data_IF_861594386477
#
_entry.id   IF_861594386477
#
_cell.length_a   1.000
_cell.length_b   1.000
_cell.length_c   1.000
_cell.angle_alpha   90.00
_cell.angle_beta   90.00
_cell.angle_gamma   90.00
#
_symmetry.space_group_name_H-M   'P 1'
#
loop_
_entity.id
_entity.type
_entity.pdbx_description
1 polymer ?
#
# COMPACT_ATOMS: atom_id res chain seq x y z
N UNK A 1 23.36 -17.29 29.21
CA UNK A 1 21.32 -16.96 29.64
C UNK A 1 21.36 -16.13 28.55
N UNK A 2 20.66 -16.49 27.38
CA UNK A 2 20.76 -15.28 25.49
C UNK A 2 20.05 -14.16 26.57
N UNK A 3 19.87 -13.15 25.53
CA UNK A 3 19.48 -12.12 25.92
C UNK A 3 17.89 -12.07 24.69
N UNK A 4 16.75 -11.88 24.57
CA UNK A 4 15.58 -12.25 24.27
C UNK A 4 15.59 -11.17 23.43
N UNK A 5 16.20 -9.57 23.39
CA UNK A 5 16.17 -8.91 22.46
C UNK A 5 17.61 -8.60 21.47
N UNK A 6 18.05 -9.98 21.37
CA UNK A 6 19.41 -9.82 20.67
C UNK A 6 19.24 -10.41 19.31
N UNK A 7 19.86 -10.55 17.79
CA UNK A 7 20.04 -11.68 17.06
C UNK A 7 21.05 -12.15 17.46
N UNK A 8 21.29 -13.31 17.84
CA UNK A 8 22.43 -14.20 17.78
C UNK A 8 22.30 -15.46 17.52
N UNK A 9 21.46 -16.01 16.75
CA UNK A 9 21.88 -16.93 16.20
C UNK A 9 20.60 -18.44 16.32
N UNK A 10 20.49 -17.93 17.70
CA UNK A 10 19.96 -18.94 18.78
C UNK A 10 18.80 -19.05 18.82
N UNK A 11 17.98 -20.07 19.31
CA UNK A 11 16.58 -20.19 19.24
C UNK A 11 15.95 -20.26 18.51
N UNK A 12 15.93 -20.51 16.97
CA UNK A 12 15.06 -20.63 15.95
C UNK A 12 15.05 -22.05 15.78
N UNK A 13 13.54 -22.41 15.44
CA UNK A 13 12.95 -23.96 15.16
C UNK A 13 13.18 -23.58 13.59
N UNK A 14 13.32 -24.57 13.09
CA UNK A 14 13.81 -24.81 11.74
C UNK A 14 12.80 -25.95 11.11
N UNK A 15 12.25 -25.97 10.50
CA UNK A 15 11.17 -27.26 9.93
C UNK A 15 11.34 -26.64 8.38
N UNK A 16 12.09 -28.22 7.72
CA UNK A 16 12.52 -27.99 6.25
C UNK A 16 14.03 -28.04 6.13
N UNK A 17 14.53 -27.43 5.05
CA UNK A 17 15.73 -26.80 5.08
C UNK A 17 16.30 -25.65 4.87
N UNK A 18 17.19 -25.20 5.73
CA UNK A 18 17.86 -23.71 6.25
C UNK A 18 18.97 -23.10 5.15
N UNK A 19 18.07 -23.67 3.73
CA UNK A 19 18.66 -23.28 2.43
C UNK A 19 19.36 -21.73 2.21
N UNK A 20 21.00 -21.50 2.29
CA UNK A 20 20.93 -19.83 1.76
C UNK A 20 20.85 -19.60 0.29
N UNK A 21 20.55 -18.26 0.41
CA UNK A 21 20.16 -17.18 -1.08
C UNK A 21 21.23 -17.49 -1.96
N UNK A 22 21.48 -18.19 -2.64
CA UNK A 22 22.49 -18.25 -3.73
C UNK A 22 23.34 -19.30 -3.05
N UNK A 23 23.27 -20.37 -3.85
CA UNK A 23 24.77 -21.63 -4.41
C UNK A 23 23.74 -22.29 -5.26
N UNK A 24 23.69 -21.46 -6.54
CA UNK A 24 24.13 -22.26 -7.64
C UNK A 24 25.29 -22.41 -8.62
N UNK A 25 26.37 -23.16 -8.26
CA UNK A 25 27.34 -23.22 -8.50
C UNK A 25 28.41 -23.38 -7.22
N UNK A 26 29.30 -23.79 -6.73
CA UNK A 26 30.19 -23.81 -6.12
C UNK A 26 31.01 -22.79 -5.72
N UNK A 27 31.73 -21.99 -4.91
CA UNK A 27 32.67 -21.28 -4.32
C UNK A 27 32.54 -19.86 -3.82
N UNK A 28 32.52 -20.41 -2.38
CA UNK A 28 32.71 -18.95 -1.73
C UNK A 28 31.68 -18.73 -0.42
N UNK A 29 32.10 -19.32 0.84
CA UNK A 29 31.38 -19.10 2.28
C UNK A 29 31.52 -17.41 2.35
N UNK A 30 30.97 -16.18 2.02
CA UNK A 30 30.97 -15.13 2.68
C UNK A 30 29.22 -14.99 3.88
N UNK A 31 30.01 -15.34 4.84
CA UNK A 31 29.08 -14.54 6.01
C UNK A 31 27.16 -15.25 5.69
N UNK A 32 26.97 -16.73 6.30
CA UNK A 32 25.71 -16.72 6.80
C UNK A 32 25.22 -15.58 7.85
N UNK A 33 25.00 -14.52 7.21
CA UNK A 33 24.18 -13.56 7.80
C UNK A 33 22.77 -13.74 7.91
N UNK A 34 22.05 -15.12 9.13
CA UNK A 34 20.93 -15.25 9.22
C UNK A 34 21.30 -14.95 10.94
N UNK A 35 21.80 -14.14 11.40
CA UNK A 35 22.03 -13.59 12.83
C UNK A 35 20.55 -13.66 13.84
N UNK A 36 19.03 -14.07 12.99
CA UNK A 36 18.36 -13.94 14.09
C UNK A 36 18.08 -14.54 14.93
N UNK A 37 17.05 -14.55 15.88
CA UNK A 37 16.72 -15.23 17.05
C UNK A 37 15.48 -15.33 17.19
N UNK A 38 14.85 -16.74 17.39
CA UNK A 38 13.52 -16.66 18.43
C UNK A 38 13.03 -16.80 17.35
N UNK A 39 13.20 -17.55 15.84
CA UNK A 39 11.97 -17.23 14.73
C UNK A 39 11.25 -18.58 14.59
N UNK A 40 10.74 -18.85 13.76
CA UNK A 40 9.94 -19.83 13.07
C UNK A 40 10.10 -19.91 11.83
N UNK A 41 10.96 -21.02 11.34
CA UNK A 41 11.46 -20.87 9.75
C UNK A 41 10.76 -22.43 9.78
N UNK A 42 10.06 -22.06 7.81
CA UNK A 42 9.26 -23.56 7.49
C UNK A 42 9.47 -23.11 5.88
N UNK A 43 10.81 -23.82 5.56
CA UNK A 43 10.52 -23.93 3.92
C UNK A 43 11.89 -23.28 3.72
N UNK A 44 12.34 -23.01 2.34
CA UNK A 44 14.04 -23.06 1.97
C UNK A 44 13.69 -21.02 1.61
N UNK A 45 15.30 -20.71 1.24
CA UNK A 45 15.65 -19.47 0.46
C UNK A 45 15.72 -18.12 1.74
N UNK A 46 15.08 -18.25 3.12
CA UNK A 46 14.82 -17.57 3.85
C UNK A 46 16.08 -16.37 4.69
N UNK A 47 15.94 -15.14 4.39
CA UNK A 47 16.86 -14.64 5.27
C UNK A 47 15.97 -14.15 6.45
N UNK A 48 16.55 -14.39 7.49
CA UNK A 48 16.00 -13.40 8.55
C UNK A 48 16.60 -13.29 9.36
N UNK A 49 17.10 -11.87 9.77
CA UNK A 49 18.20 -10.77 10.56
C UNK A 49 17.72 -10.56 11.72
N UNK A 50 16.46 -10.82 11.98
CA UNK A 50 16.46 -9.86 13.60
C UNK A 50 15.26 -10.81 14.53
N UNK A 51 14.34 -10.55 15.34
CA UNK A 51 14.29 -11.62 16.21
C UNK A 51 12.61 -12.45 16.24
N UNK A 52 12.20 -13.12 16.61
CA UNK A 52 10.34 -13.36 17.26
C UNK A 52 9.56 -13.69 16.20
N UNK A 53 10.48 -13.30 14.80
CA UNK A 53 9.54 -13.55 13.92
C UNK A 53 8.87 -14.97 12.98
N UNK A 54 8.55 -14.96 12.00
CA UNK A 54 8.14 -16.15 11.25
C UNK A 54 8.30 -16.13 9.94
N UNK A 55 8.84 -16.92 8.64
CA UNK A 55 9.12 -17.19 8.08
C UNK A 55 8.30 -18.61 7.10
N UNK A 56 7.51 -18.05 6.44
CA UNK A 56 7.57 -19.22 5.64
C UNK A 56 7.23 -19.62 4.24
N UNK A 57 7.52 -20.54 3.66
CA UNK A 57 7.49 -20.67 2.06
C UNK A 57 8.79 -20.76 1.51
N UNK A 58 9.18 -19.77 0.57
CA UNK A 58 9.72 -19.74 -0.74
C UNK A 58 11.04 -18.02 -1.00
N UNK A 59 12.03 -18.06 -0.63
CA UNK A 59 13.07 -16.74 -0.24
C UNK A 59 12.18 -15.80 0.14
N UNK A 60 11.84 -15.67 0.73
CA UNK A 60 10.80 -14.84 2.01
C UNK A 60 12.30 -14.26 2.98
N UNK A 61 11.77 -12.47 2.91
CA UNK A 61 13.14 -12.29 4.39
C UNK A 61 12.18 -11.51 5.30
N UNK A 62 12.56 -11.69 6.45
CA UNK A 62 12.36 -11.36 7.52
C UNK A 62 13.21 -10.01 8.61
N UNK A 63 13.36 -9.13 8.56
CA UNK A 63 14.12 -7.94 9.06
C UNK A 63 13.93 -6.86 10.14
N UNK A 64 12.75 -7.16 10.56
CA UNK A 64 12.73 -6.65 12.05
C UNK A 64 11.83 -7.26 13.24
N UNK A 65 12.06 -6.87 14.27
CA UNK A 65 11.82 -7.81 15.15
C UNK A 65 10.05 -7.92 14.64
N UNK A 66 9.48 -9.46 15.59
CA UNK A 66 8.20 -9.76 15.48
C UNK A 66 7.51 -9.58 14.09
N UNK A 67 8.41 -9.37 12.65
CA UNK A 67 8.03 -9.59 12.09
C UNK A 67 7.53 -11.10 10.71
N UNK A 68 6.64 -10.76 10.76
CA UNK A 68 6.19 -12.42 9.84
C UNK A 68 5.76 -11.95 8.37
N UNK A 69 6.57 -13.57 7.80
CA UNK A 69 5.67 -14.15 6.42
C UNK A 69 5.93 -15.10 6.47
N UNK A 70 3.87 -15.39 6.31
CA UNK A 70 3.18 -16.49 6.49
C UNK A 70 3.05 -17.16 5.39
N UNK A 71 3.54 -17.05 4.15
CA UNK A 71 3.85 -18.01 2.83
C UNK A 71 4.42 -17.17 1.76
N UNK A 72 3.89 -17.74 0.65
CA UNK A 72 4.44 -17.17 -0.47
C UNK A 72 5.98 -16.82 -0.97
N UNK A 73 6.07 -16.58 -1.81
CA UNK A 73 7.49 -16.54 -2.20
C UNK A 73 8.55 -14.55 -2.52
N UNK A 74 9.11 -14.69 -2.32
CA UNK A 74 9.97 -13.22 -2.55
C UNK A 74 9.14 -12.10 -1.92
N UNK A 75 8.78 -11.96 -0.82
CA UNK A 75 8.04 -11.43 -0.10
C UNK A 75 8.93 -11.10 1.05
N UNK A 76 8.91 -9.71 1.71
CA UNK A 76 9.67 -8.80 2.25
C UNK A 76 9.20 -8.18 4.06
N UNK A 77 9.23 -8.44 4.80
CA UNK A 77 8.26 -7.80 6.16
C UNK A 77 9.73 -7.63 6.97
N UNK A 78 9.89 -6.10 6.64
CA UNK A 78 10.91 -5.25 7.13
C UNK A 78 10.63 -4.25 8.44
N UNK A 79 9.54 -3.77 8.71
CA UNK A 79 8.74 -3.14 10.04
C UNK A 79 8.57 -3.84 10.98
N UNK A 80 9.05 -3.13 11.73
CA UNK A 80 8.38 -3.94 13.29
C UNK A 80 7.21 -4.01 13.24
N UNK A 81 6.27 -5.30 14.30
CA UNK A 81 6.03 -6.50 13.54
C UNK A 81 4.47 -5.93 11.87
N UNK A 82 5.65 -5.85 10.95
CA UNK A 82 4.81 -5.57 9.51
C UNK A 82 4.42 -7.43 9.24
N UNK A 83 3.33 -7.57 9.06
CA UNK A 83 2.84 -8.77 8.45
C UNK A 83 2.99 -9.25 6.66
N UNK A 84 3.13 -9.94 6.10
CA UNK A 84 3.03 -10.14 4.71
C UNK A 84 2.30 -11.63 5.27
N UNK A 85 1.10 -12.13 4.87
CA UNK A 85 0.49 -12.89 4.89
C UNK A 85 0.82 -14.10 3.46
N UNK A 86 1.50 -13.22 2.74
CA UNK A 86 1.26 -14.78 1.52
C UNK A 86 1.47 -14.18 0.35
N UNK A 87 1.51 -14.85 -0.93
CA UNK A 87 1.92 -14.05 -2.48
C UNK A 87 3.08 -13.77 -3.05
N UNK A 88 3.39 -13.35 -4.50
CA UNK A 88 4.53 -12.69 -4.40
C UNK A 88 5.44 -11.71 -4.79
N UNK A 89 6.35 -11.47 -3.93
CA UNK A 89 7.07 -10.64 -3.90
C UNK A 89 6.33 -9.18 -3.25
N UNK A 90 5.56 -9.19 -2.26
CA UNK A 90 4.71 -8.35 -1.46
C UNK A 90 5.84 -7.80 -0.39
N UNK A 91 5.76 -6.66 -0.13
CA UNK A 91 7.02 -5.50 0.62
C UNK A 91 5.76 -4.81 1.89
N UNK A 92 6.18 -5.39 3.39
CA UNK A 92 5.64 -4.62 4.20
C UNK A 92 6.64 -4.29 5.13
N UNK A 93 7.24 -2.74 4.87
CA UNK A 93 8.08 -1.98 5.50
C UNK A 93 8.07 -1.11 6.78
N UNK A 94 6.63 -0.50 6.76
CA UNK A 94 6.64 0.23 7.75
C UNK A 94 5.87 -0.47 9.21
N UNK A 95 6.07 0.28 10.23
CA UNK A 95 5.63 -0.65 11.46
C UNK A 95 4.44 -0.89 11.79
N UNK A 96 4.07 -1.98 11.74
CA UNK A 96 2.79 -2.51 11.99
C UNK A 96 2.12 -2.14 11.03
N UNK A 97 3.00 -2.34 9.60
CA UNK A 97 2.43 -2.39 8.46
C UNK A 97 1.85 -3.81 8.24
N UNK A 98 0.47 -3.61 7.11
CA UNK A 98 0.01 -5.18 6.37
C UNK A 98 0.36 -5.48 5.03
N UNK A 99 0.49 -6.29 4.70
CA UNK A 99 -0.27 -7.03 3.51
C UNK A 99 -0.58 -8.26 3.02
N UNK A 100 -2.04 -8.43 3.28
CA UNK A 100 -2.88 -9.71 2.83
C UNK A 100 -2.36 -10.98 1.90
N UNK A 101 -1.52 -10.50 0.83
CA UNK A 101 -1.45 -11.06 -0.78
C UNK A 101 -1.13 -10.70 -1.76
N UNK A 102 -1.71 -11.30 -2.87
CA UNK A 102 -1.23 -10.33 -4.06
C UNK A 102 0.56 -10.57 -4.41
N UNK A 103 0.10 -9.63 -5.64
CA UNK A 103 1.50 -9.73 -6.10
C UNK A 103 2.44 -8.33 -6.10
N UNK A 104 3.38 -8.53 -5.82
CA UNK A 104 3.73 -6.72 -5.80
C UNK A 104 3.33 -5.77 -5.18
N UNK A 105 3.09 -6.03 -3.83
CA UNK A 105 2.35 -5.00 -3.13
C UNK A 105 3.25 -4.09 -1.88
N UNK A 106 2.75 -3.32 -2.19
CA UNK A 106 4.05 -2.32 -0.98
C UNK A 106 3.21 -1.73 0.44
N UNK A 107 3.06 -2.12 1.28
CA UNK A 107 2.69 -1.37 2.56
C UNK A 107 4.36 -0.66 3.41
N UNK A 108 4.26 0.34 2.89
CA UNK A 108 5.64 1.22 2.97
C UNK A 108 5.71 2.18 4.46
N UNK A 109 4.13 2.67 4.53
CA UNK A 109 4.34 3.84 5.93
C UNK A 109 3.92 2.98 7.48
N UNK A 110 3.87 3.82 8.12
CA UNK A 110 3.86 3.19 9.54
C UNK A 110 2.13 2.94 9.66
N UNK A 111 1.47 1.93 10.20
CA UNK A 111 0.32 1.42 9.95
C UNK A 111 -0.31 1.32 8.89
N UNK A 112 0.45 1.17 7.66
CA UNK A 112 -0.13 1.20 6.06
C UNK A 112 -0.62 -0.27 6.02
N UNK A 113 -1.81 -0.81 5.06
CA UNK A 113 -2.18 -1.82 4.72
C UNK A 113 -2.18 -1.77 3.23
N UNK A 114 -2.43 -2.93 2.77
CA UNK A 114 -2.84 -3.69 1.31
C UNK A 114 -3.20 -4.98 1.44
N UNK A 115 -4.64 -5.18 1.21
CA UNK A 115 -5.42 -6.31 0.95
C UNK A 115 -5.08 -7.67 0.41
N UNK A 116 -4.46 -6.65 -0.73
CA UNK A 116 -4.28 -8.04 -2.18
C UNK A 116 -4.26 -6.43 -3.17
N UNK A 117 -4.78 -7.67 -4.56
CA UNK A 117 -4.10 -7.37 -5.65
C UNK A 117 -2.63 -7.32 -6.58
N UNK A 118 -2.85 -6.50 -7.49
CA UNK A 118 -1.03 -6.32 -8.27
C UNK A 118 -0.75 -5.25 -7.75
N UNK A 119 0.76 -4.47 -7.65
CA UNK A 119 1.64 -3.44 -7.94
C UNK A 119 0.78 -2.10 -7.00
N UNK A 120 0.35 -2.73 -6.04
CA UNK A 120 -0.91 -1.94 -4.87
C UNK A 120 -0.16 -1.00 -3.92
N UNK A 121 -0.05 -0.22 -3.75
CA UNK A 121 1.08 0.78 -3.52
C UNK A 121 0.08 1.57 -1.94
N UNK A 122 0.63 1.53 -0.63
CA UNK A 122 0.27 2.63 0.78
C UNK A 122 1.86 2.91 1.38
N UNK A 123 2.51 3.91 1.36
CA UNK A 123 3.86 4.56 1.79
C UNK A 123 3.72 5.58 2.47
N UNK A 124 2.39 6.17 3.33
CA UNK A 124 2.35 6.80 4.36
C UNK A 124 1.50 6.14 5.37
N UNK A 125 1.76 7.41 6.62
CA UNK A 125 0.91 6.98 7.69
C UNK A 125 -0.71 6.30 7.48
N UNK A 126 -0.96 5.24 7.97
CA UNK A 126 -2.31 5.30 8.71
C UNK A 126 -2.67 5.03 6.51
N UNK A 127 -2.39 5.12 5.32
CA UNK A 127 -2.98 4.81 4.51
C UNK A 127 -3.26 3.56 4.10
N UNK A 128 -4.29 3.04 3.26
CA UNK A 128 -4.91 1.79 2.74
C UNK A 128 -5.27 1.92 1.30
N UNK A 129 -4.76 0.59 0.84
CA UNK A 129 -5.87 -0.24 -0.81
C UNK A 129 -5.88 -1.10 -0.50
N UNK A 130 -7.34 -1.35 -0.27
CA UNK A 130 -8.41 -2.50 -0.04
C UNK A 130 -7.87 -3.23 -1.34
N UNK A 131 -6.99 -2.94 -2.55
CA UNK A 131 -6.77 -4.41 -4.00
C UNK A 131 -6.49 -3.29 -5.54
N UNK A 132 -7.41 -4.38 -6.39
CA UNK A 132 -7.30 -3.79 -7.57
C UNK A 132 -5.26 -3.94 -8.24
N UNK A 133 -5.37 -2.99 -9.20
CA UNK A 133 -3.91 -2.76 -9.89
C UNK A 133 -3.93 -1.67 -10.21
N UNK A 134 -2.00 -1.81 -9.52
CA UNK A 134 -1.28 -0.27 -9.78
C UNK A 134 -2.10 0.71 -8.86
N UNK A 135 -2.83 0.54 -8.02
CA UNK A 135 -3.36 1.63 -6.95
C UNK A 135 -2.44 2.24 -5.77
N UNK A 136 -2.49 3.43 -5.50
CA UNK A 136 -1.40 4.26 -4.82
C UNK A 136 -1.99 4.82 -3.74
N UNK A 137 -1.72 5.02 -2.68
CA UNK A 137 -2.29 5.81 -1.70
C UNK A 137 -0.71 6.13 -0.74
N UNK A 138 -0.87 7.40 -0.79
CA UNK A 138 0.36 8.07 -0.40
C UNK A 138 0.29 9.59 0.45
N UNK A 139 -0.95 10.12 1.07
CA UNK A 139 -1.30 10.60 1.90
C UNK A 139 -1.57 10.18 3.34
N UNK A 140 -1.41 10.72 4.44
CA UNK A 140 -1.60 10.67 5.89
C UNK A 140 -3.37 10.02 6.02
N UNK A 141 -3.51 9.01 6.26
CA UNK A 141 -5.06 8.46 6.20
C UNK A 141 -5.76 8.64 4.60
N UNK A 142 -4.85 8.56 4.12
CA UNK A 142 -5.40 8.46 2.45
C UNK A 142 -5.96 6.70 2.30
N UNK A 143 -6.81 6.71 1.17
CA UNK A 143 -7.32 5.22 0.92
C UNK A 143 -7.77 5.81 -0.53
N UNK A 144 -7.28 4.12 -1.14
CA UNK A 144 -8.17 3.75 -2.35
C UNK A 144 -8.82 1.98 -1.94
N UNK A 145 -9.64 2.35 -2.37
CA UNK A 145 -10.78 1.43 -2.24
C UNK A 145 -10.19 0.25 -3.02
N UNK A 146 -10.21 0.99 -3.95
CA UNK A 146 -9.87 -0.75 -5.75
C UNK A 146 -9.84 -0.06 -6.74
N UNK A 147 -9.65 -0.53 -7.71
CA UNK A 147 -9.73 -0.05 -9.51
C UNK A 147 -8.16 0.13 -9.99
N UNK A 148 -8.04 0.49 -10.59
CA UNK A 148 -7.23 0.34 -12.27
C UNK A 148 -5.87 1.46 -11.78
N UNK A 149 -4.83 1.76 -11.69
CA UNK A 149 -3.84 3.04 -11.44
C UNK A 149 -4.51 4.50 -11.08
N UNK A 150 -5.59 4.24 -9.61
CA UNK A 150 -6.03 5.48 -8.68
C UNK A 150 -5.23 5.46 -7.90
N UNK A 151 -4.97 6.95 -7.12
CA UNK A 151 -4.33 7.69 -6.93
C UNK A 151 -5.09 9.00 -5.79
N UNK A 152 -4.61 8.36 -4.26
CA UNK A 152 -4.63 9.18 -3.28
C UNK A 152 -3.36 9.96 -2.63
N UNK A 153 -3.35 10.95 -2.82
CA UNK A 153 -1.93 11.59 -2.28
C UNK A 153 -1.55 12.46 -1.26
N UNK A 154 -2.78 12.87 -1.07
CA UNK A 154 -2.70 13.73 0.08
C UNK A 154 -3.68 13.88 1.27
N UNK A 155 -3.38 14.18 2.96
CA UNK A 155 -4.20 13.92 3.80
C UNK A 155 -5.99 13.75 3.81
N UNK A 156 -6.08 12.75 4.27
CA UNK A 156 -7.45 12.22 4.41
C UNK A 156 -8.24 12.34 2.72
N UNK A 157 -7.34 12.11 1.92
CA UNK A 157 -7.41 12.17 -0.01
C UNK A 157 -8.46 10.44 0.03
N UNK A 158 -9.09 10.64 -0.86
CA UNK A 158 -9.84 9.44 -0.80
C UNK A 158 -9.90 8.88 -2.58
N UNK A 159 -10.34 7.94 -2.80
CA UNK A 159 -10.43 7.43 -4.18
C UNK A 159 -11.53 5.99 -4.00
N UNK A 160 -12.73 5.68 -3.88
CA UNK A 160 -13.76 4.94 -3.80
C UNK A 160 -13.28 3.57 -5.32
N UNK A 161 -12.72 3.38 -6.06
CA UNK A 161 -12.34 2.91 -7.11
C UNK A 161 -12.34 3.20 -8.49
N UNK A 162 -12.58 2.83 -9.92
CA UNK A 162 -12.76 2.91 -10.90
C UNK A 162 -11.28 3.50 -11.42
N UNK A 163 -11.00 3.73 -12.79
CA UNK A 163 -9.82 3.83 -13.39
C UNK A 163 -9.07 5.12 -13.25
N UNK A 164 -7.74 5.33 -13.45
CA UNK A 164 -6.78 6.42 -13.55
C UNK A 164 -7.78 7.82 -12.77
N UNK A 165 -8.13 7.70 -11.61
CA UNK A 165 -8.76 8.85 -10.82
C UNK A 165 -7.37 8.74 -9.91
N UNK A 166 -7.64 10.66 -9.31
CA UNK A 166 -6.64 11.34 -8.52
C UNK A 166 -7.40 12.09 -7.49
N UNK A 167 -6.99 12.27 -6.57
CA UNK A 167 -7.49 12.51 -5.21
C UNK A 167 -5.92 13.29 -4.53
N UNK A 168 -5.71 14.61 -4.87
CA UNK A 168 -4.61 15.25 -4.65
C UNK A 168 -4.28 16.41 -3.80
N UNK A 169 -5.65 16.85 -3.53
CA UNK A 169 -6.08 17.93 -2.20
C UNK A 169 -6.04 17.36 -0.91
N UNK A 170 -6.08 18.34 -0.19
CA UNK A 170 -6.12 17.82 1.35
C UNK A 170 -7.69 17.22 1.80
N UNK A 171 -8.55 16.50 2.15
CA UNK A 171 -9.73 15.80 2.26
C UNK A 171 -10.41 16.19 0.81
N UNK A 172 -9.42 15.48 -0.37
CA UNK A 172 -9.98 15.77 -1.61
C UNK A 172 -11.09 14.42 -1.93
N UNK A 173 -11.96 14.42 -2.58
CA UNK A 173 -12.45 13.04 -2.93
C UNK A 173 -12.57 12.56 -4.34
N UNK A 174 -12.47 11.36 -4.93
CA UNK A 174 -13.12 10.88 -5.96
C UNK A 174 -13.98 9.47 -5.98
N UNK A 175 -15.28 9.11 -5.76
CA UNK A 175 -15.89 8.21 -5.80
C UNK A 175 -16.08 7.16 -6.97
N UNK A 176 -15.56 7.65 -8.13
CA UNK A 176 -15.34 6.61 -9.62
C UNK A 176 -15.19 7.13 -10.69
N UNK A 177 -15.45 6.43 -11.19
CA UNK A 177 -15.53 6.54 -13.07
C UNK A 177 -14.30 6.74 -13.39
N UNK A 178 -13.71 7.00 -14.42
CA UNK A 178 -12.61 7.20 -15.63
C UNK A 178 -11.39 8.42 -15.26
N UNK A 179 -10.55 8.37 -15.23
CA UNK A 179 -9.45 10.04 -15.51
C UNK A 179 -10.28 10.92 -14.74
N UNK A 180 -10.68 10.99 -13.47
CA UNK A 180 -11.00 11.92 -12.77
C UNK A 180 -10.31 12.65 -11.72
N UNK A 181 -9.75 14.49 -11.80
CA UNK A 181 -9.38 14.85 -10.28
C UNK A 181 -9.56 15.37 -10.02
N UNK A 182 -9.43 15.29 -8.22
CA UNK A 182 -9.63 16.35 -7.05
C UNK A 182 -8.49 16.52 -6.95
N UNK A 183 -8.04 18.39 -7.26
CA UNK A 183 -6.99 18.18 -6.13
C UNK A 183 -6.09 19.54 -5.43
N UNK A 184 -7.59 20.01 -4.99
CA UNK A 184 -7.77 21.16 -3.85
C UNK A 184 -8.12 20.64 -2.32
N UNK A 185 -8.34 21.58 -1.92
CA UNK A 185 -9.23 21.41 -0.34
C UNK A 185 -10.47 20.79 -0.52
N UNK A 186 -10.79 20.14 0.30
CA UNK A 186 -12.33 19.14 0.29
C UNK A 186 -12.64 19.38 -1.15
N UNK A 187 -11.98 18.99 -2.32
CA UNK A 187 -12.86 19.35 -3.60
C UNK A 187 -13.01 17.82 -4.39
N UNK A 188 -14.47 17.59 -4.61
CA UNK A 188 -14.63 16.51 -4.75
C UNK A 188 -15.27 15.90 -6.19
N UNK A 189 -15.03 14.60 -6.53
CA UNK A 189 -15.78 14.74 -7.91
C UNK A 189 -16.43 12.87 -8.06
N UNK A 190 -17.69 13.01 -7.98
CA UNK A 190 -18.63 11.79 -7.89
C UNK A 190 -18.54 10.89 -8.45
N UNK A 191 -17.87 11.35 -10.49
CA UNK A 191 -17.28 10.23 -10.86
C UNK A 191 -17.89 10.67 -12.32
N UNK A 192 -18.11 9.85 -13.42
CA UNK A 192 -17.86 10.80 -14.67
C UNK A 192 -16.37 10.09 -15.36
N UNK A 193 -16.18 10.87 -16.17
CA UNK A 193 -15.32 10.37 -16.99
C UNK A 193 -14.23 11.82 -17.08
N UNK A 194 -13.19 12.19 -17.14
CA UNK A 194 -12.40 13.25 -17.36
C UNK A 194 -12.86 14.10 -16.59
N UNK A 195 -13.10 14.61 -15.32
CA UNK A 195 -13.71 15.59 -14.58
C UNK A 195 -12.78 16.20 -14.05
N UNK A 196 -12.70 17.68 -13.74
CA UNK A 196 -11.72 18.29 -12.57
C UNK A 196 -12.37 18.98 -11.76
N UNK A 197 -12.20 19.26 -10.20
CA UNK A 197 -12.52 19.66 -9.29
C UNK A 197 -10.83 19.99 -8.32
N UNK A 198 -11.01 21.79 -9.11
CA UNK A 198 -9.19 22.46 -8.53
C UNK A 198 -10.13 23.49 -7.74
N UNK A 199 -11.12 24.08 -7.42
CA UNK A 199 -11.43 24.78 -6.59
C UNK A 199 -11.50 24.16 -5.01
N UNK A 200 -11.19 25.05 -4.06
CA UNK A 200 -11.33 24.99 -2.54
C UNK A 200 -12.84 24.46 -2.42
N UNK A 201 -12.87 23.51 -1.75
CA UNK A 201 -14.80 22.86 -1.67
C UNK A 201 -15.58 22.87 -2.73
N UNK A 202 -14.31 22.81 -4.14
CA UNK A 202 -15.40 22.55 -5.62
C UNK A 202 -15.85 20.80 -5.38
N UNK A 203 -16.73 21.23 -6.91
CA UNK A 203 -18.02 19.57 -6.29
C UNK A 203 -17.94 19.43 -7.70
N UNK A 204 -17.62 18.73 -8.46
CA UNK A 204 -18.26 17.84 -10.04
C UNK A 204 -19.13 16.59 -9.55
N UNK A 205 -20.51 16.65 -10.06
CA UNK A 205 -21.39 15.48 -9.73
C UNK A 205 -21.14 14.69 -10.41
N UNK A 206 -20.78 15.22 -11.39
CA UNK A 206 -20.37 13.78 -12.78
C UNK A 206 -20.59 14.40 -14.04
N UNK A 207 -20.08 13.44 -15.22
CA UNK A 207 -20.74 13.96 -16.42
C UNK A 207 -18.92 13.57 -16.90
N UNK A 208 -19.11 14.21 -18.23
CA UNK A 208 -17.20 14.18 -19.52
C UNK A 208 -17.06 15.59 -19.47
N UNK A 209 -15.80 15.36 -18.91
CA UNK A 209 -15.16 17.12 -19.64
C UNK A 209 -15.74 18.01 -18.68
N UNK A 210 -16.03 17.88 -17.60
CA UNK A 210 -16.28 19.26 -16.58
C UNK A 210 -15.48 19.53 -15.77
N UNK A 211 -14.86 20.87 -15.85
CA UNK A 211 -14.24 21.39 -15.11
C UNK A 211 -14.51 22.98 -14.08
N UNK A 212 -14.38 22.50 -12.75
CA UNK A 212 -14.80 23.52 -11.51
C UNK A 212 -13.98 24.00 -10.79
N UNK A 213 -13.49 25.10 -11.52
CA UNK A 213 -11.97 25.62 -10.77
C UNK A 213 -12.50 26.88 -9.43
N UNK A 214 -13.80 27.27 -9.54
CA UNK A 214 -13.93 28.31 -8.15
C UNK A 214 -14.14 27.58 -7.19
N UNK A 215 -13.84 28.45 -6.08
CA UNK A 215 -14.27 28.29 -4.28
C UNK A 215 -15.48 28.05 -4.49
N UNK A 216 -15.80 26.67 -3.36
CA UNK A 216 -17.42 26.73 -2.79
C UNK A 216 -17.83 26.66 -4.53
N UNK A 217 -17.90 26.24 -6.29
CA UNK A 217 -18.39 26.25 -6.85
C UNK A 217 -19.11 24.82 -6.99
N UNK A 218 -19.67 24.57 -7.77
CA UNK A 218 -20.63 23.63 -8.01
C UNK A 218 -20.88 22.81 -10.37
N UNK A 219 -20.52 22.12 -10.37
CA UNK A 219 -20.64 21.90 -11.94
C UNK A 219 -21.21 20.21 -11.96
N UNK A 220 -22.34 20.15 -13.25
CA UNK A 220 -22.29 18.96 -13.74
C UNK A 220 -22.67 18.84 -14.82
N UNK A 221 -23.06 17.87 -15.87
CA UNK A 221 -23.43 17.59 -17.40
C UNK A 221 -22.49 16.95 -18.02
N UNK A 222 -22.50 17.03 -19.50
CA UNK A 222 -21.32 16.81 -20.28
C UNK A 222 -21.15 18.17 -21.05
N UNK A 223 -19.88 17.88 -21.58
CA UNK A 223 -19.38 19.57 -22.37
C UNK A 223 -20.44 19.40 -23.44
N UNK A 224 -21.16 20.61 -23.58
CA UNK A 224 -22.12 20.45 -23.97
C UNK A 224 -24.07 20.95 -23.43
N UNK A 225 -24.07 20.62 -22.35
CA UNK A 225 -24.96 20.89 -21.34
C UNK A 225 -24.30 21.02 -20.40
N UNK A 226 -23.71 22.18 -19.97
CA UNK A 226 -23.44 22.57 -18.62
C UNK A 226 -24.12 23.12 -17.65
N UNK A 227 -24.76 22.83 -16.56
CA UNK A 227 -25.39 23.03 -15.35
C UNK A 227 -24.60 23.57 -14.46
N UNK A 228 -24.06 25.05 -13.84
CA UNK A 228 -23.39 25.37 -13.43
C UNK A 228 -23.90 26.27 -11.89
N UNK A 229 -23.53 26.42 -11.15
CA UNK A 229 -24.21 27.00 -9.23
C UNK A 229 -23.24 27.16 -8.70
N UNK A 230 -23.32 27.87 -7.49
CA UNK A 230 -22.41 28.02 -6.20
C UNK A 230 -23.33 27.84 -4.67
N UNK A 231 -22.56 27.03 -3.95
CA UNK A 231 -23.19 26.97 -2.61
C UNK A 231 -23.44 28.31 -2.06
N UNK A 232 -24.38 28.69 -1.65
CA UNK A 232 -24.97 29.60 -0.87
C UNK A 232 -25.23 28.88 0.42
N UNK A 233 -25.12 28.96 1.51
CA UNK A 233 -25.63 28.26 3.11
C UNK A 233 -26.87 29.51 3.19
N UNK A 234 -27.78 29.29 3.46
CA UNK A 234 -28.71 30.49 4.03
C UNK A 234 -27.97 31.22 5.39
#
# INVERSE_FOLDING_TARGET
>A
MGSTHSANGLGNLIIGYNEVVGTIGGGGVFGDERPGSHNLVIGSGHEYTSWGGLVAGESNAVRAPSACVLGGALSTASGRYSVVSGGEGNTASGQGSSVSGGLNNTAGGLYASVSGGNRNTASYVACAVSGGVGNTASGTFSSVSGGEANVASDRASSVSGGQSNEASGPAASVSGGESNGASNFGATVTGGRFNIASGRHSSVSGGVNVVQTTDLGWSGGSAGTEVAGHFRSP
#
